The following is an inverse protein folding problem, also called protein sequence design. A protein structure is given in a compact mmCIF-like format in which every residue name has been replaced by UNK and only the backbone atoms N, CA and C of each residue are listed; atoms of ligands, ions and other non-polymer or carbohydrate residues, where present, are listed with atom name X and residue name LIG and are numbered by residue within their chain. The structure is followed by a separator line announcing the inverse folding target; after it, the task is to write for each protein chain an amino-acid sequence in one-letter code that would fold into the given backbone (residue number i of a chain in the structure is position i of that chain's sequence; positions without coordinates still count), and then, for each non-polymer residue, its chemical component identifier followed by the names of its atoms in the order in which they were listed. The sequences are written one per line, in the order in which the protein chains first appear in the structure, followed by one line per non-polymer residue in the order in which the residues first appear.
data_IF_724376716320
#
_entry.id   IF_724376716320
#
_cell.length_a   1.000
_cell.length_b   1.000
_cell.length_c   1.000
_cell.angle_alpha   90.00
_cell.angle_beta   90.00
_cell.angle_gamma   90.00
#
_symmetry.space_group_name_H-M   'P 1'
#
loop_
_entity.id
_entity.type
_entity.pdbx_description
1 polymer ?
#
# COMPACT_ATOMS: atom_id res chain seq x y z
N UNK A 1 19.77 31.16 15.75
CA UNK A 1 20.55 30.55 14.71
C UNK A 1 20.19 29.13 15.04
N UNK A 2 19.19 28.20 14.79
CA UNK A 2 19.61 26.98 15.73
C UNK A 2 19.95 25.91 14.74
N UNK A 3 20.86 25.33 15.18
CA UNK A 3 21.88 24.58 15.06
C UNK A 3 21.18 23.22 14.26
N UNK A 4 20.76 22.66 13.39
CA UNK A 4 20.56 21.61 12.47
C UNK A 4 21.74 20.61 12.65
N UNK A 5 21.81 19.59 13.86
CA UNK A 5 22.85 18.80 13.90
C UNK A 5 22.53 17.28 13.15
N UNK A 6 23.14 17.54 12.42
CA UNK A 6 23.52 16.68 11.41
C UNK A 6 22.37 15.11 11.98
N UNK A 7 21.60 14.52 10.87
CA UNK A 7 20.90 13.77 11.04
C UNK A 7 21.83 12.98 10.91
N UNK A 8 21.73 11.37 11.99
CA UNK A 8 22.82 10.55 11.97
C UNK A 8 22.45 9.42 11.02
N UNK A 9 20.95 10.08 9.93
CA UNK A 9 20.57 9.20 8.47
C UNK A 9 21.74 9.60 7.56
N UNK A 10 22.83 8.86 7.23
CA UNK A 10 23.32 8.88 5.81
C UNK A 10 22.71 8.23 5.08
N UNK A 11 23.01 8.78 3.83
CA UNK A 11 22.46 8.29 1.98
C UNK A 11 22.18 6.39 2.33
N UNK A 12 23.52 5.95 2.72
CA UNK A 12 23.55 4.37 3.34
C UNK A 12 22.87 3.92 4.04
N UNK A 13 22.50 4.46 5.51
CA UNK A 13 21.75 3.98 6.05
C UNK A 13 20.42 4.26 6.05
N UNK A 14 19.47 5.13 5.05
CA UNK A 14 18.60 4.93 4.53
C UNK A 14 18.22 4.15 3.49
N UNK A 15 19.11 3.55 2.32
CA UNK A 15 18.98 2.26 1.65
C UNK A 15 19.35 1.32 2.37
N UNK A 16 20.16 1.08 3.23
CA UNK A 16 19.85 -0.20 4.35
C UNK A 16 18.60 -0.25 4.71
N UNK A 17 17.79 0.66 5.61
CA UNK A 17 16.86 0.31 6.06
C UNK A 17 15.75 0.19 4.69
N UNK A 18 15.94 1.21 3.63
CA UNK A 18 14.72 0.62 2.70
C UNK A 18 14.66 -1.00 2.04
N UNK A 19 15.82 -1.40 1.29
CA UNK A 19 16.27 -2.37 1.18
C UNK A 19 15.92 -3.50 2.03
N UNK A 20 16.06 -3.40 3.63
CA UNK A 20 15.61 -4.67 4.41
C UNK A 20 14.03 -4.57 4.88
N UNK A 21 13.47 -3.25 4.42
CA UNK A 21 12.19 -2.95 4.89
C UNK A 21 11.26 -3.51 3.50
N UNK A 22 11.66 -3.45 2.40
CA UNK A 22 11.53 -4.43 1.20
C UNK A 22 11.51 -5.82 1.38
N UNK A 23 12.51 -6.15 1.78
CA UNK A 23 12.48 -7.71 1.96
C UNK A 23 11.28 -8.35 2.70
N UNK A 24 11.68 -7.47 3.96
CA UNK A 24 11.01 -8.35 5.26
C UNK A 24 9.54 -7.71 5.77
N UNK A 25 9.18 -6.36 5.15
CA UNK A 25 8.04 -5.33 5.49
C UNK A 25 8.07 -5.35 7.57
N UNK A 26 9.67 -5.31 8.30
CA UNK A 26 9.62 -5.47 9.32
C UNK A 26 10.75 -4.18 9.81
N UNK A 27 10.10 -3.37 10.31
CA UNK A 27 10.43 -2.03 10.58
C UNK A 27 11.77 -2.54 11.76
N UNK A 28 11.55 -3.07 12.57
CA UNK A 28 12.52 -3.19 13.92
C UNK A 28 13.70 -3.87 13.11
N UNK A 29 13.81 -5.29 12.58
CA UNK A 29 14.40 -5.31 11.74
C UNK A 29 15.33 -4.73 10.52
N UNK A 30 14.74 -4.05 9.56
CA UNK A 30 14.96 -2.79 9.30
C UNK A 30 15.72 -1.46 10.21
N UNK A 31 15.47 -1.46 11.18
CA UNK A 31 16.03 -0.35 12.19
C UNK A 31 17.63 -0.83 12.66
N UNK A 32 17.12 -2.23 13.34
CA UNK A 32 19.00 -2.67 13.72
C UNK A 32 19.74 -2.78 12.57
N UNK A 33 19.51 -3.05 11.16
CA UNK A 33 20.44 -3.10 9.91
C UNK A 33 20.70 -1.69 10.19
N UNK A 34 20.40 -0.81 9.73
CA UNK A 34 20.84 0.61 9.51
C UNK A 34 21.41 1.08 10.60
N UNK A 35 21.07 0.47 11.50
CA UNK A 35 21.79 1.14 13.20
C UNK A 35 21.02 2.00 13.64
N UNK A 36 20.00 2.00 13.75
CA UNK A 36 18.66 3.64 13.96
C UNK A 36 17.77 2.90 14.68
N UNK A 37 17.54 3.35 15.25
CA UNK A 37 16.09 3.70 16.63
C UNK A 37 14.83 3.58 15.85
N UNK A 38 14.10 2.79 16.26
CA UNK A 38 12.65 2.89 15.95
C UNK A 38 11.50 4.21 15.79
N UNK A 39 12.53 4.85 16.52
CA UNK A 39 11.94 6.30 16.91
C UNK A 39 12.04 7.35 15.96
N UNK A 40 14.14 7.48 15.87
CA UNK A 40 14.15 8.13 14.86
C UNK A 40 13.80 8.06 13.65
N UNK A 41 13.63 6.64 13.06
CA UNK A 41 13.05 6.47 11.80
C UNK A 41 11.51 7.08 11.56
N UNK A 42 11.05 7.22 12.56
CA UNK A 42 9.42 7.52 12.39
C UNK A 42 9.69 9.24 12.30
N UNK A 43 10.43 9.99 12.92
CA UNK A 43 10.95 11.29 13.04
C UNK A 43 11.60 11.56 11.76
N UNK A 44 12.23 10.70 11.07
CA UNK A 44 12.37 11.08 9.41
C UNK A 44 11.48 11.10 8.28
N UNK A 45 10.31 9.92 8.87
CA UNK A 45 9.42 10.05 7.93
C UNK A 45 8.51 11.10 8.06
N UNK A 46 8.25 11.84 9.06
CA UNK A 46 7.29 12.65 9.22
C UNK A 46 8.14 14.02 8.33
N UNK A 47 9.97 13.85 8.97
CA UNK A 47 10.22 15.58 8.45
C UNK A 47 10.16 15.04 6.71
N UNK A 48 10.37 14.22 6.53
CA UNK A 48 10.88 13.86 4.56
C UNK A 48 10.21 13.11 4.04
N UNK A 49 8.97 13.96 3.15
CA UNK A 49 8.30 13.08 2.08
C UNK A 49 8.71 12.56 1.23
N UNK A 50 10.07 12.79 0.83
CA UNK A 50 10.82 11.39 -0.14
C UNK A 50 10.95 10.62 0.76
N UNK A 51 11.49 10.31 1.79
CA UNK A 51 11.81 9.19 2.61
C UNK A 51 10.53 8.35 3.04
N UNK A 52 9.49 9.29 3.05
CA UNK A 52 8.04 8.47 3.63
C UNK A 52 7.49 8.05 2.34
N UNK A 53 7.69 8.47 1.28
CA UNK A 53 7.67 7.64 -0.25
C UNK A 53 8.13 6.50 -0.32
N UNK A 54 9.44 6.90 -0.69
CA UNK A 54 10.48 5.25 -0.70
C UNK A 54 9.96 4.12 0.38
N UNK A 55 9.38 4.87 1.59
CA UNK A 55 9.00 3.71 2.55
C UNK A 55 8.01 3.21 2.02
N UNK A 56 7.03 3.97 1.48
CA UNK A 56 5.70 3.19 0.83
C UNK A 56 5.87 2.49 -0.30
N UNK A 57 6.63 2.57 -1.22
CA UNK A 57 7.14 1.97 -2.26
C UNK A 57 7.97 0.36 -2.01
N UNK A 58 8.86 0.56 -0.59
CA UNK A 58 9.22 -0.48 -0.06
C UNK A 58 8.32 -1.03 0.70
N UNK A 59 7.60 -1.10 1.07
CA UNK A 59 6.58 -2.14 1.98
C UNK A 59 5.94 -2.89 0.89
N UNK A 60 5.13 -1.73 -0.17
CA UNK A 60 4.40 -2.00 -1.47
C UNK A 60 5.36 -3.57 -2.36
N UNK A 61 6.74 -3.35 -1.95
CA UNK A 61 7.43 -4.50 -2.90
C UNK A 61 7.80 -5.44 -1.79
N UNK A 62 7.65 -5.18 -0.80
CA UNK A 62 7.60 -6.65 0.39
C UNK A 62 6.27 -7.43 0.63
N UNK A 63 5.13 -6.63 -0.10
CA UNK A 63 3.78 -7.19 0.08
C UNK A 63 3.78 -8.13 -1.20
N UNK A 64 3.87 -7.94 -2.38
CA UNK A 64 4.27 -7.92 -3.83
C UNK A 64 4.75 -9.72 -3.31
N UNK A 65 5.86 -9.41 -2.96
CA UNK A 65 6.63 -10.38 -2.70
C UNK A 65 5.85 -11.76 -1.82
N UNK A 66 5.35 -11.27 -0.48
CA UNK A 66 4.57 -12.21 0.54
C UNK A 66 3.73 -12.35 -0.17
N UNK A 67 2.99 -12.19 -0.84
CA UNK A 67 1.55 -12.17 -1.54
C UNK A 67 1.97 -13.40 -2.83
N UNK A 68 2.85 -13.53 -3.70
CA UNK A 68 3.45 -14.78 -4.60
C UNK A 68 4.02 -15.51 -3.30
N UNK A 69 5.13 -15.69 -2.53
CA UNK A 69 5.31 -16.79 -1.39
C UNK A 69 3.79 -17.37 -1.19
N UNK A 70 2.75 -16.68 -0.46
CA UNK A 70 1.32 -17.31 -0.01
C UNK A 70 1.09 -17.71 -1.95
N UNK A 71 0.61 -17.68 -2.56
CA UNK A 71 -0.05 -17.71 -3.24
C UNK A 71 0.82 -19.08 -3.91
N UNK A 72 1.83 -19.72 -4.02
CA UNK A 72 3.00 -20.42 -4.53
C UNK A 72 2.56 -21.15 -2.92
N UNK A 73 2.92 -21.01 -2.11
CA UNK A 73 1.98 -22.19 -1.21
C UNK A 73 0.96 -22.05 -1.39
N UNK A 74 -0.18 -21.85 -1.86
CA UNK A 74 -1.60 -22.22 -1.52
C UNK A 74 -1.87 -23.00 -2.98
N UNK A 75 -1.26 -22.47 -4.09
CA UNK A 75 -0.91 -23.33 -5.82
C UNK A 75 -0.34 -24.85 -5.37
N UNK A 76 1.09 -24.77 -4.51
CA UNK A 76 1.63 -25.96 -4.18
C UNK A 76 1.21 -26.56 -3.00
N UNK A 77 0.18 -26.97 -3.21
CA UNK A 77 -0.44 -27.87 -2.04
C UNK A 77 0.54 -28.90 -0.89
N UNK A 78 0.65 -28.54 -0.09
CA UNK A 78 1.24 -28.97 1.29
C UNK A 78 2.76 -29.33 0.89
N UNK A 79 3.42 -29.74 -0.08
CA UNK A 79 4.59 -30.44 -0.44
C UNK A 79 5.51 -29.71 -1.55
N UNK A 80 5.87 -28.26 -1.24
CA UNK A 80 7.38 -27.79 -1.90
C UNK A 80 8.00 -26.57 -0.69
N UNK A 81 8.23 -26.70 0.55
CA UNK A 81 8.58 -25.57 1.42
C UNK A 81 10.46 -25.54 1.56
N UNK A 82 11.23 -26.15 0.84
CA UNK A 82 12.60 -25.74 1.01
C UNK A 82 13.10 -24.21 0.76
N UNK A 83 12.86 -23.47 1.48
CA UNK A 83 13.67 -22.05 1.59
C UNK A 83 14.15 -22.10 3.21
N UNK A 84 15.44 -22.53 3.06
CA UNK A 84 16.11 -21.98 4.06
C UNK A 84 16.40 -20.71 4.86
N UNK A 85 16.40 -21.36 6.67
CA UNK A 85 16.59 -19.99 7.45
C UNK A 85 15.25 -20.36 8.84
N UNK A 86 16.13 -20.73 9.82
CA UNK A 86 15.13 -20.95 10.84
C UNK A 86 14.71 -20.05 11.42
N UNK A 87 13.75 -20.22 12.89
CA UNK A 87 13.55 -21.33 13.75
C UNK A 87 12.40 -21.22 13.99
N UNK A 88 11.61 -22.15 14.37
CA UNK A 88 9.71 -22.67 14.57
C UNK A 88 9.03 -23.02 13.72
N UNK A 89 8.12 -23.99 13.99
CA UNK A 89 7.01 -24.29 13.35
C UNK A 89 5.72 -22.88 13.42
N UNK A 90 6.23 -21.89 12.74
CA UNK A 90 4.99 -21.23 13.13
C UNK A 90 3.57 -22.09 12.72
N UNK A 91 2.33 -22.10 13.51
CA UNK A 91 1.94 -23.04 13.21
C UNK A 91 0.78 -22.21 11.43
N UNK A 92 1.01 -23.48 10.32
CA UNK A 92 1.04 -22.97 8.63
C UNK A 92 -0.36 -21.89 8.73
N UNK A 93 -0.27 -20.88 8.49
CA UNK A 93 -0.74 -19.53 8.68
C UNK A 93 -1.94 -20.10 7.42
N UNK A 94 -2.99 -19.54 7.36
CA UNK A 94 -4.12 -20.24 6.76
C UNK A 94 -3.96 -18.85 5.28
N UNK A 95 -3.72 -19.50 4.28
CA UNK A 95 -3.04 -18.94 3.56
C UNK A 95 -4.61 -17.92 2.78
N UNK A 96 -5.55 -18.36 3.04
CA UNK A 96 -6.81 -17.65 2.64
C UNK A 96 -6.51 -16.01 3.94
N UNK A 97 -6.22 -16.59 4.78
CA UNK A 97 -6.27 -15.39 6.04
C UNK A 97 -5.40 -14.55 5.20
N UNK A 98 -3.79 -15.02 5.13
CA UNK A 98 -2.91 -14.24 4.84
C UNK A 98 -3.20 -13.36 3.62
N UNK A 99 -3.78 -13.99 2.45
CA UNK A 99 -4.30 -13.06 1.41
C UNK A 99 -5.21 -12.06 1.98
N UNK A 100 -6.14 -11.93 2.63
CA UNK A 100 -7.47 -11.57 3.26
C UNK A 100 -6.69 -10.41 3.64
N UNK A 101 -5.43 -10.80 4.61
CA UNK A 101 -4.88 -9.42 5.57
C UNK A 101 -4.19 -8.80 4.81
N UNK A 102 -3.01 -9.16 3.55
CA UNK A 102 -2.77 -8.27 2.98
C UNK A 102 -3.36 -7.54 1.84
N UNK A 103 -4.56 -7.88 1.19
CA UNK A 103 -5.58 -7.16 0.50
C UNK A 103 -6.22 -6.27 1.26
N UNK A 104 -6.46 -6.17 2.77
CA UNK A 104 -6.96 -5.14 3.58
C UNK A 104 -5.54 -4.53 3.87
N UNK A 105 -4.49 -4.70 3.86
CA UNK A 105 -3.18 -3.45 4.40
C UNK A 105 -2.74 -2.81 2.82
N UNK A 106 -2.40 -3.36 1.72
CA UNK A 106 -2.62 -2.74 1.00
C UNK A 106 -3.21 -1.32 0.79
N UNK A 107 -4.37 -1.08 0.86
CA UNK A 107 -4.99 0.27 0.61
C UNK A 107 -4.53 1.22 1.54
N UNK A 108 -3.97 0.82 2.99
CA UNK A 108 -3.59 1.53 3.94
C UNK A 108 -2.38 2.02 3.86
N UNK A 109 -1.07 1.24 2.75
CA UNK A 109 0.10 1.18 2.84
C UNK A 109 -0.15 2.25 1.61
N UNK A 110 -0.81 2.31 0.35
CA UNK A 110 -1.02 2.96 -0.70
C UNK A 110 -1.02 4.22 -0.49
N UNK A 111 -2.12 4.80 0.45
CA UNK A 111 -2.13 6.23 1.63
C UNK A 111 -3.61 6.42 0.96
N UNK A 112 -4.57 5.72 0.46
CA UNK A 112 -6.09 5.82 0.31
C UNK A 112 -6.07 5.74 1.78
N UNK A 113 -6.18 7.16 2.16
CA UNK A 113 -7.30 7.30 3.33
C UNK A 113 -8.67 6.96 3.11
N UNK A 114 -9.03 5.99 3.74
CA UNK A 114 -10.57 5.52 3.81
C UNK A 114 -11.15 6.25 3.88
N UNK A 115 -11.89 7.35 3.32
CA UNK A 115 -12.71 7.91 3.61
C UNK A 115 -13.46 7.15 4.27
N UNK A 116 -13.83 8.10 5.45
CA UNK A 116 -15.11 7.32 6.14
C UNK A 116 -16.36 6.64 5.18
N UNK A 117 -16.33 5.24 5.01
CA UNK A 117 -17.26 4.80 3.97
C UNK A 117 -18.48 5.66 4.14
N UNK A 118 -18.99 6.51 3.46
CA UNK A 118 -20.43 7.03 2.77
C UNK A 118 -21.09 5.85 2.52
N UNK A 119 -22.20 5.68 2.98
CA UNK A 119 -22.87 5.00 2.98
C UNK A 119 -23.06 4.29 1.32
N UNK A 120 -22.54 3.76 0.66
CA UNK A 120 -22.41 3.20 -0.99
C UNK A 120 -23.89 2.75 -1.29
N UNK A 121 -24.58 4.34 -1.77
CA UNK A 121 -25.32 4.45 -2.58
C UNK A 121 -26.03 3.56 -3.52
N UNK A 122 -26.11 2.60 -3.59
CA UNK A 122 -26.59 1.87 -4.88
C UNK A 122 -27.47 2.25 -5.77
N UNK A 123 -27.63 3.33 -6.40
CA UNK A 123 -28.83 3.51 -7.41
C UNK A 123 -28.94 2.41 -8.25
N UNK A 124 -30.22 2.08 -8.90
CA UNK A 124 -30.40 1.74 -9.87
C UNK A 124 -30.03 1.84 -10.93
N UNK A 125 -29.97 0.03 -11.69
CA UNK A 125 -29.61 1.01 -13.16
C UNK A 125 -30.44 1.79 -13.98
N UNK A 126 -31.94 1.93 -14.15
CA UNK A 126 -32.78 2.25 -14.11
C UNK A 126 -32.93 3.82 -13.72
N UNK A 127 -32.55 4.27 -12.40
CA UNK A 127 -32.20 5.55 -12.49
C UNK A 127 -31.06 6.39 -12.80
N UNK A 128 -29.82 5.17 -12.98
CA UNK A 128 -28.80 5.92 -13.56
C UNK A 128 -29.15 6.14 -15.52
N UNK A 129 -29.88 5.16 -16.10
CA UNK A 129 -30.42 5.08 -17.17
C UNK A 129 -31.48 6.60 -17.25
N UNK A 130 -32.10 6.84 -16.48
CA UNK A 130 -33.35 8.22 -16.63
C UNK A 130 -31.99 9.34 -16.34
N UNK A 131 -31.28 9.19 -15.20
CA UNK A 131 -30.45 10.47 -15.27
C UNK A 131 -29.10 10.70 -16.43
N UNK A 132 -28.95 9.58 -17.35
CA UNK A 132 -28.23 9.91 -18.13
C UNK A 132 -28.78 10.65 -19.50
N UNK A 133 -30.20 9.81 -19.91
CA UNK A 133 -30.80 10.03 -20.98
C UNK A 133 -31.40 11.71 -20.90
N UNK A 134 -32.02 12.05 -19.41
CA UNK A 134 -32.13 13.83 -18.76
C UNK A 134 -30.82 14.57 -19.47
N UNK A 135 -30.10 14.01 -18.92
CA UNK A 135 -28.18 14.83 -19.94
C UNK A 135 -28.47 15.18 -21.15
N UNK A 136 -28.36 14.07 -21.69
CA UNK A 136 -28.42 14.16 -23.35
C UNK A 136 -29.44 15.03 -23.82
N UNK A 137 -30.78 14.76 -23.76
CA UNK A 137 -31.30 15.87 -23.78
C UNK A 137 -31.44 17.03 -23.57
N UNK A 138 -31.04 17.54 -22.48
CA UNK A 138 -30.92 18.62 -22.29
C UNK A 138 -29.61 19.23 -23.26
N UNK A 139 -28.43 18.15 -23.85
CA UNK A 139 -27.09 18.77 -24.22
C UNK A 139 -27.68 19.07 -25.66
N UNK A 140 -28.09 18.00 -26.29
CA UNK A 140 -29.38 18.02 -27.94
C UNK A 140 -30.03 19.39 -27.55
N UNK A 141 -30.99 19.94 -26.72
CA UNK A 141 -31.58 21.53 -26.48
C UNK A 141 -30.46 22.64 -26.82
N UNK A 142 -29.40 22.24 -26.00
CA UNK A 142 -28.18 23.20 -26.03
C UNK A 142 -27.33 23.57 -27.51
N UNK A 143 -27.31 22.30 -28.01
CA UNK A 143 -26.24 22.32 -29.58
C UNK A 143 -27.42 22.88 -30.26
N UNK A 144 -29.17 22.14 -30.43
CA UNK A 144 -29.63 22.98 -31.42
C UNK A 144 -30.58 24.92 -30.92
N UNK A 145 -29.94 24.91 -30.12
CA UNK A 145 -30.29 26.29 -29.65
C UNK A 145 -28.78 27.25 -30.05
N UNK A 146 -27.73 26.38 -30.15
CA UNK A 146 -26.67 26.84 -30.47
C UNK A 146 -26.34 26.58 -32.28
N UNK A 147 -26.86 25.88 -32.50
CA UNK A 147 -27.11 25.78 -34.26
C UNK A 147 -28.24 26.14 -35.03
N UNK A 148 -28.95 27.26 -34.15
CA UNK A 148 -30.12 28.33 -34.85
C UNK A 148 -29.84 29.20 -34.34
N UNK A 149 -28.33 29.61 -34.89
CA UNK A 149 -27.83 31.26 -34.60
C UNK A 149 -27.44 31.46 -36.24
#
# INVERSE_FOLDING_TARGET
MQNVKASGWTSKKRQTFLDTLAVTCNVHIACAEAGMSRSSVYHLRRRDPEFAELWRQALLMGYDRLEERLLRRAGAGINDVEFGGGDAPEEPLDPDLALSLLRAHRPTVEGRRKRPGGEIHRISREEVQAALAKRLDALEKRLKAEQGK
#
